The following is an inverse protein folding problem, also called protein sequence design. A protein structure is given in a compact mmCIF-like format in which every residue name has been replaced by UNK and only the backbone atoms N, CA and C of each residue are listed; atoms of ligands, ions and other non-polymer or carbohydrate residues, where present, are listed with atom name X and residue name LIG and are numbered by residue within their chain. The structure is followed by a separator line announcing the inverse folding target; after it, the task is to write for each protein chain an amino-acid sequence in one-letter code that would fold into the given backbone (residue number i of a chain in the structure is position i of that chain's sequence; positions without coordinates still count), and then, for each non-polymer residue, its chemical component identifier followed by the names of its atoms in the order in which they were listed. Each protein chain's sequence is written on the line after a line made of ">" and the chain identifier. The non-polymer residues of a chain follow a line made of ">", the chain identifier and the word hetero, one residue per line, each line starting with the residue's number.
data_IF_346660314190
#
_entry.id   IF_346660314190
#
_cell.length_a   1.000
_cell.length_b   1.000
_cell.length_c   1.000
_cell.angle_alpha   90.00
_cell.angle_beta   90.00
_cell.angle_gamma   90.00
#
_symmetry.space_group_name_H-M   'P 1'
#
loop_
_entity.id
_entity.type
_entity.pdbx_description
1 polymer ?
#
# COMPACT_ATOMS: atom_id res chain seq x y z
N UNK A 1 -20.23 -16.70 -5.92
CA UNK A 1 -20.01 -15.94 -6.81
C UNK A 1 -18.45 -16.19 -7.62
N UNK A 2 -18.22 -16.03 -8.43
CA UNK A 2 -16.56 -15.70 -9.15
C UNK A 2 -16.53 -14.10 -9.13
N UNK A 3 -15.31 -14.43 -7.98
CA UNK A 3 -14.63 -12.88 -8.12
C UNK A 3 -13.51 -12.61 -8.65
N UNK A 4 -13.10 -11.62 -9.36
CA UNK A 4 -12.14 -10.98 -9.93
C UNK A 4 -11.31 -9.84 -9.61
N UNK A 5 -10.55 -9.84 -8.49
CA UNK A 5 -10.03 -9.03 -7.93
C UNK A 5 -8.76 -8.14 -8.64
N UNK A 6 -8.50 -7.19 -8.96
CA UNK A 6 -7.20 -6.79 -10.04
C UNK A 6 -6.56 -5.62 -8.88
N UNK A 7 -5.44 -6.13 -8.93
CA UNK A 7 -4.28 -5.09 -8.15
C UNK A 7 -3.04 -5.35 -8.95
N UNK A 8 -2.27 -3.72 -8.77
CA UNK A 8 -1.07 -3.75 -9.50
C UNK A 8 -0.39 -4.33 -9.26
N UNK A 9 0.12 -5.15 -8.20
CA UNK A 9 0.86 -6.17 -7.30
C UNK A 9 0.03 -6.71 -5.82
N UNK A 10 0.96 -7.98 -5.92
CA UNK A 10 -0.08 -8.82 -4.85
C UNK A 10 1.41 -9.27 -3.85
N UNK A 11 0.87 -10.85 -3.36
CA UNK A 11 1.67 -11.85 -3.08
C UNK A 11 3.30 -11.81 -3.72
N UNK A 12 4.66 -11.52 -3.26
CA UNK A 12 6.01 -11.04 -3.47
C UNK A 12 6.06 -9.81 -3.51
N UNK A 13 5.21 -8.78 -3.69
CA UNK A 13 5.84 -7.43 -3.27
C UNK A 13 5.00 -6.75 -2.09
N UNK A 14 5.23 -7.48 -0.70
CA UNK A 14 5.02 -6.92 0.55
C UNK A 14 5.65 -5.65 0.56
N UNK A 15 6.41 -5.00 0.02
CA UNK A 15 7.09 -4.36 0.42
C UNK A 15 6.31 -3.13 -0.02
N UNK A 16 5.32 -2.68 -0.90
CA UNK A 16 4.31 -1.88 -1.84
C UNK A 16 3.19 -1.25 -0.37
N UNK A 17 3.43 -1.95 0.36
CA UNK A 17 2.41 -1.60 1.59
C UNK A 17 1.04 -1.73 1.28
N UNK A 18 0.02 -1.02 2.10
CA UNK A 18 -1.73 -1.39 2.78
C UNK A 18 -2.73 -1.82 1.52
N UNK A 19 -2.05 -1.00 0.09
CA UNK A 19 -2.99 -1.43 -0.91
C UNK A 19 -3.27 -3.14 -1.77
N UNK A 20 -1.43 -3.41 -1.63
CA UNK A 20 -1.37 -4.61 -2.09
C UNK A 20 -2.02 -6.11 -0.61
N UNK A 21 -2.02 -5.54 0.63
CA UNK A 21 -2.21 -5.96 2.14
C UNK A 21 -4.17 -6.31 1.70
N UNK A 22 -5.11 -5.40 1.26
CA UNK A 22 -6.00 -5.04 0.85
C UNK A 22 -6.36 -6.09 -0.14
N UNK A 23 -6.02 -5.97 -1.14
CA UNK A 23 -6.54 -6.73 -2.47
C UNK A 23 -6.26 -8.67 -1.46
N UNK A 24 -5.22 -8.94 -1.24
CA UNK A 24 -5.17 -10.66 -0.81
C UNK A 24 -5.96 -10.64 0.38
N UNK A 25 -6.23 -9.71 1.51
CA UNK A 25 -7.30 -9.71 2.52
C UNK A 25 -8.59 -9.91 2.56
N UNK A 26 -9.31 -9.02 1.03
CA UNK A 26 -10.40 -8.99 0.83
C UNK A 26 -10.30 -10.61 -0.13
N UNK A 27 -9.47 -10.86 -0.98
CA UNK A 27 -9.52 -12.34 -1.59
C UNK A 27 -9.37 -13.67 -0.60
N UNK A 28 -8.93 -13.34 0.61
CA UNK A 28 -8.91 -14.51 1.64
C UNK A 28 -10.66 -14.45 2.18
N UNK A 29 -10.77 -13.00 2.64
CA UNK A 29 -12.05 -13.39 3.30
C UNK A 29 -13.23 -13.39 2.65
N UNK A 30 -13.31 -13.04 1.30
CA UNK A 30 -14.22 -13.39 0.36
C UNK A 30 -14.35 -14.79 -0.26
N UNK A 31 -13.16 -15.02 -0.28
CA UNK A 31 -12.91 -17.13 -0.26
C UNK A 31 -13.68 -18.14 1.38
N UNK A 32 -13.37 -17.08 2.45
CA UNK A 32 -13.60 -17.79 3.02
C UNK A 32 -15.34 -18.11 3.11
N UNK A 33 -15.88 -17.04 2.82
CA UNK A 33 -17.15 -16.80 2.35
C UNK A 33 -17.91 -17.56 1.06
N UNK A 34 -16.92 -19.01 0.68
CA UNK A 34 -16.95 -19.67 0.13
C UNK A 34 -17.54 -18.90 -1.28
N UNK A 35 -16.35 -17.73 -1.44
CA UNK A 35 -16.85 -17.12 -3.56
C UNK A 35 -15.44 -17.80 -4.08
N UNK A 36 -15.61 -18.13 -5.55
CA UNK A 36 -14.52 -18.39 -6.07
C UNK A 36 -13.42 -17.09 -6.57
N UNK A 37 -12.50 -16.56 -5.51
CA UNK A 37 -11.81 -15.72 -5.65
C UNK A 37 -10.30 -15.63 -6.48
N UNK A 38 -9.85 -14.68 -7.69
CA UNK A 38 -9.12 -14.66 -8.05
C UNK A 38 -8.21 -12.93 -8.42
N UNK A 39 -6.98 -13.12 -7.35
CA UNK A 39 -6.46 -12.01 -8.15
C UNK A 39 -5.88 -11.80 -9.19
N UNK A 40 -6.02 -10.72 -10.16
CA UNK A 40 -5.25 -10.58 -10.90
C UNK A 40 -4.40 -9.30 -11.19
N UNK A 41 -2.90 -9.68 -11.14
CA UNK A 41 -2.03 -8.82 -11.26
C UNK A 41 -0.76 -9.09 -11.67
N UNK A 42 0.44 -8.37 -11.57
CA UNK A 42 2.10 -8.51 -12.11
C UNK A 42 2.70 -9.33 -11.75
N UNK A 43 3.80 -9.53 -12.12
CA UNK A 43 4.84 -10.52 -11.92
C UNK A 43 5.77 -9.56 -11.11
N UNK A 44 5.36 -8.45 -10.60
CA UNK A 44 6.30 -7.65 -9.50
C UNK A 44 7.03 -8.37 -8.50
N UNK A 45 8.64 -8.44 -8.00
CA UNK A 45 8.82 -8.81 -7.26
C UNK A 45 9.95 -8.31 -6.44
N UNK A 46 9.08 -7.53 -5.04
CA UNK A 46 9.81 -6.50 -4.41
C UNK A 46 11.81 -7.10 -3.92
N UNK A 47 11.48 -8.41 -3.98
CA UNK A 47 12.87 -8.79 -3.24
C UNK A 47 14.77 -8.75 -3.49
N UNK A 48 14.11 -8.08 -5.12
CA UNK A 48 15.03 -7.23 -5.66
C UNK A 48 15.00 -5.46 -5.75
N UNK A 49 14.07 -5.02 -5.89
CA UNK A 49 14.04 -3.54 -5.87
C UNK A 49 12.42 -3.38 -6.43
N UNK A 50 12.31 -1.89 -6.22
CA UNK A 50 10.73 -1.61 -6.86
C UNK A 50 10.35 -1.70 -7.84
N UNK A 51 11.02 -2.25 -9.03
CA UNK A 51 11.23 -2.18 -10.46
C UNK A 51 11.36 -3.58 -11.10
N UNK A 52 11.61 -4.46 -10.24
CA UNK A 52 11.66 -5.84 -10.68
C UNK A 52 10.44 -6.84 -10.57
N UNK A 53 10.68 -7.01 -12.06
CA UNK A 53 10.09 -8.23 -12.84
C UNK A 53 10.21 -9.16 -12.88
N UNK A 54 9.45 -10.53 -12.07
CA UNK A 54 10.20 -12.13 -11.73
C UNK A 54 9.21 -13.16 -13.01
N UNK A 55 9.87 -12.90 -14.25
CA UNK A 55 9.29 -14.39 -15.20
C UNK A 55 9.27 -15.67 -14.52
N UNK A 56 9.97 -15.68 -13.63
CA UNK A 56 10.16 -17.26 -12.87
C UNK A 56 8.96 -17.00 -11.80
N UNK A 57 7.98 -16.46 -11.46
CA UNK A 57 6.83 -16.52 -10.93
C UNK A 57 5.93 -17.42 -11.59
N UNK A 58 4.88 -18.11 -10.50
CA UNK A 58 3.94 -18.94 -11.39
C UNK A 58 3.10 -17.70 -11.57
N UNK A 59 2.57 -18.16 -13.25
CA UNK A 59 1.40 -17.46 -13.55
C UNK A 59 0.42 -17.99 -13.44
N UNK A 60 0.10 -18.67 -12.81
CA UNK A 60 -1.07 -19.57 -11.64
C UNK A 60 -0.62 -20.24 -10.53
N UNK A 61 -0.90 -19.29 -9.51
CA UNK A 61 -0.63 -19.62 -7.81
C UNK A 61 -1.73 -20.04 -7.22
N UNK A 62 -1.85 -21.17 -6.91
CA UNK A 62 -3.20 -21.71 -5.71
C UNK A 62 -2.57 -21.07 -4.12
N UNK A 63 -3.19 -19.95 -3.21
CA UNK A 63 -2.85 -19.31 -1.89
C UNK A 63 -4.39 -19.56 -1.51
N UNK A 64 -3.93 -20.35 -0.64
CA UNK A 64 -4.80 -20.97 0.57
C UNK A 64 -5.94 -21.13 -0.19
N UNK A 65 -7.55 -20.55 -0.29
CA UNK A 65 -9.02 -20.71 -0.94
C UNK A 65 -9.00 -19.64 -2.09
N UNK A 66 -8.14 -18.87 -2.86
CA UNK A 66 -7.71 -17.86 -3.92
C UNK A 66 -6.67 -18.34 -4.48
N UNK A 67 -6.85 -17.43 -5.79
CA UNK A 67 -5.84 -18.01 -6.94
C UNK A 67 -5.46 -16.54 -7.19
N UNK A 68 -3.95 -16.29 -7.56
CA UNK A 68 -3.20 -15.66 -7.95
C UNK A 68 -2.62 -15.82 -9.42
N UNK A 69 -3.18 -14.55 -10.18
CA UNK A 69 -2.90 -14.94 -11.88
C UNK A 69 -2.27 -13.45 -12.37
N UNK A 70 -1.32 -14.05 -13.02
CA UNK A 70 -0.02 -13.19 -12.92
C UNK A 70 -0.16 -12.82 -14.56
N UNK A 71 0.70 -11.48 -15.22
CA UNK A 71 0.70 -11.36 -16.40
C UNK A 71 1.75 -10.37 -16.31
N UNK A 72 2.57 -10.71 -16.91
CA UNK A 72 4.17 -10.15 -17.23
C UNK A 72 4.29 -8.60 -17.56
N UNK A 73 4.70 -7.40 -17.24
CA UNK A 73 5.04 -6.26 -17.59
C UNK A 73 5.98 -5.88 -18.46
N UNK A 74 5.47 -5.37 -19.43
CA UNK A 74 6.28 -4.96 -21.02
C UNK A 74 7.11 -4.14 -20.35
N UNK A 75 6.72 -2.96 -19.95
CA UNK A 75 7.98 -1.80 -19.44
C UNK A 75 6.61 -0.99 -18.22
N UNK A 76 7.89 -0.19 -17.71
CA UNK A 76 6.93 0.55 -16.39
C UNK A 76 7.57 2.09 -16.49
N UNK A 77 6.29 2.84 -15.75
CA UNK A 77 7.01 3.66 -16.13
C UNK A 77 5.86 4.68 -14.43
N UNK A 78 7.31 5.12 -13.16
CA UNK A 78 6.37 5.89 -12.15
C UNK A 78 5.00 4.91 -11.60
N UNK A 79 5.62 3.78 -11.70
CA UNK A 79 4.61 2.42 -10.54
C UNK A 79 3.26 2.37 -11.88
N UNK A 80 3.18 2.55 -12.79
CA UNK A 80 2.57 2.17 -14.20
C UNK A 80 2.82 1.54 -14.57
N UNK A 81 2.44 -0.15 -14.60
CA UNK A 81 3.12 -1.42 -14.97
C UNK A 81 1.73 -2.12 -16.20
N UNK A 82 2.72 -1.80 -17.12
CA UNK A 82 1.98 -1.61 -18.94
C UNK A 82 2.06 -3.19 -18.31
N UNK A 83 0.78 -4.28 -18.61
CA UNK A 83 0.68 -5.96 -18.81
C UNK A 83 -0.30 -6.51 -19.65
N UNK A 84 -0.10 -5.82 -20.99
CA UNK A 84 -1.16 -6.25 -22.08
C UNK A 84 -1.99 -7.50 -21.95
N UNK A 85 -1.25 -8.85 -21.66
CA UNK A 85 -1.53 -10.19 -21.53
C UNK A 85 -2.84 -10.34 -20.17
N UNK A 86 -2.82 -8.96 -19.38
CA UNK A 86 -3.44 -9.25 -18.29
C UNK A 86 -4.79 -9.42 -19.01
N UNK A 87 -4.96 -8.53 -19.91
CA UNK A 87 -6.40 -8.51 -20.36
C UNK A 87 -6.97 -9.79 -21.13
N UNK A 88 -5.71 -10.98 -22.04
CA UNK A 88 -6.10 -11.98 -22.42
C UNK A 88 -6.64 -12.71 -21.05
N UNK A 89 -5.98 -13.07 -20.21
CA UNK A 89 -6.29 -13.99 -18.80
C UNK A 89 -7.92 -12.91 -18.56
N UNK A 90 -7.81 -12.63 -18.63
CA UNK A 90 -9.07 -11.78 -17.86
C UNK A 90 -10.74 -11.84 -19.17
N UNK A 91 -10.17 -11.57 -20.25
CA UNK A 91 -11.75 -11.71 -21.09
C UNK A 91 -11.98 -13.14 -21.32
N UNK A 92 -10.96 -14.05 -21.07
CA UNK A 92 -11.55 -15.32 -21.27
C UNK A 92 -11.73 -16.62 -20.05
N UNK A 93 -11.43 -15.71 -18.74
CA UNK A 93 -11.65 -16.13 -17.80
C UNK A 93 -13.75 -16.12 -17.44
N UNK A 94 -14.30 -16.80 -16.54
CA UNK A 94 -15.52 -16.46 -15.85
C UNK A 94 -15.56 -15.74 -14.94
N UNK A 95 -16.32 -14.38 -14.66
CA UNK A 95 -16.23 -13.62 -13.44
C UNK A 95 -18.12 -13.02 -13.47
N UNK A 96 -18.42 -13.10 -12.21
CA UNK A 96 -20.11 -12.26 -12.02
C UNK A 96 -19.48 -11.26 -11.59
N UNK A 97 -18.23 -10.62 -11.10
CA UNK A 97 -18.56 -9.31 -10.43
C UNK A 97 -16.63 -9.01 -10.39
N UNK A 98 -16.42 -7.98 -11.11
CA UNK A 98 -14.77 -7.32 -10.84
C UNK A 98 -14.67 -6.46 -9.89
N UNK A 99 -14.16 -6.32 -8.75
CA UNK A 99 -13.16 -5.63 -7.77
C UNK A 99 -11.80 -5.09 -8.37
N UNK A 100 -11.38 -3.78 -8.69
CA UNK A 100 -10.03 -3.24 -9.08
C UNK A 100 -9.72 -2.41 -7.90
N UNK A 101 -8.33 -2.55 -7.61
CA UNK A 101 -7.94 -1.65 -7.18
C UNK A 101 -6.77 -0.99 -6.99
N UNK A 102 -6.67 0.50 -6.98
CA UNK A 102 -5.68 1.28 -7.32
C UNK A 102 -5.96 2.21 -8.67
N UNK A 103 -6.88 3.09 -8.44
CA UNK A 103 -7.16 3.60 -10.25
C UNK A 103 -6.59 3.98 -11.07
N UNK A 104 -5.26 4.15 -10.55
CA UNK A 104 -4.79 5.13 -11.93
C UNK A 104 -3.65 4.23 -12.06
N UNK A 105 -3.77 2.81 -12.14
CA UNK A 105 -3.01 1.69 -12.22
C UNK A 105 -3.43 1.05 -14.02
N UNK A 106 -2.77 0.44 -14.70
CA UNK A 106 -3.03 -0.56 -16.23
C UNK A 106 -3.90 -1.37 -15.87
N UNK A 107 -3.87 -1.55 -14.44
CA UNK A 107 -4.39 -3.24 -14.06
C UNK A 107 -5.47 -3.02 -13.73
N UNK A 108 -5.82 -1.29 -13.47
CA UNK A 108 -7.58 -1.10 -12.83
C UNK A 108 -8.33 -0.86 -14.33
N UNK A 109 -7.71 -0.13 -15.77
CA UNK A 109 -8.14 0.25 -16.50
C UNK A 109 -8.50 -1.08 -17.35
N UNK A 110 -7.49 -2.17 -17.50
CA UNK A 110 -7.85 -3.68 -18.21
C UNK A 110 -9.04 -3.86 -17.24
N UNK A 111 -9.05 -4.06 -15.84
CA UNK A 111 -10.40 -4.28 -15.03
C UNK A 111 -11.65 -3.89 -15.67
N UNK A 112 -11.29 -2.96 -16.16
CA UNK A 112 -12.88 -1.72 -16.57
C UNK A 112 -13.07 -2.07 -17.72
N UNK A 113 -11.91 -2.16 -18.51
CA UNK A 113 -12.32 -2.59 -20.55
C UNK A 113 -12.81 -4.17 -20.17
N UNK A 114 -12.26 -4.94 -19.85
CA UNK A 114 -13.59 -6.15 -19.40
C UNK A 114 -14.54 -5.95 -19.05
N UNK A 115 -14.87 -5.38 -17.65
CA UNK A 115 -15.89 -5.56 -17.25
C UNK A 115 -17.35 -5.01 -18.26
N UNK A 116 -16.56 -3.42 -19.11
CA UNK A 116 -18.18 -2.65 -19.85
C UNK A 116 -17.72 -4.02 -21.10
N UNK A 117 -17.01 -4.97 -21.41
CA UNK A 117 -16.79 -5.65 -22.93
C UNK A 117 -17.98 -6.76 -22.38
N UNK A 118 -17.86 -7.25 -21.27
CA UNK A 118 -18.43 -8.31 -20.66
C UNK A 118 -19.65 -8.09 -19.90
N UNK A 119 -20.16 -6.89 -19.75
CA UNK A 119 -21.44 -6.39 -19.26
C UNK A 119 -21.68 -6.71 -17.77
N UNK A 120 -20.23 -7.11 -17.07
CA UNK A 120 -20.66 -7.29 -15.84
C UNK A 120 -20.02 -6.23 -14.91
N UNK A 121 -20.74 -6.17 -13.34
CA UNK A 121 -20.38 -5.06 -12.23
C UNK A 121 -19.15 -5.22 -12.40
N UNK A 122 -18.82 -3.76 -12.31
CA UNK A 122 -17.51 -3.50 -11.82
C UNK A 122 -17.38 -2.44 -10.31
N UNK A 123 -17.21 -2.95 -9.29
CA UNK A 123 -16.62 -2.31 -7.82
C UNK A 123 -15.05 -1.40 -7.94
N UNK A 124 -14.99 -0.36 -7.58
CA UNK A 124 -13.51 0.36 -7.47
C UNK A 124 -13.24 0.83 -6.15
N UNK A 125 -11.87 0.71 -5.78
CA UNK A 125 -11.06 0.90 -4.88
C UNK A 125 -10.14 1.43 -5.17
N UNK A 126 -9.62 2.89 -4.45
CA UNK A 126 -8.37 3.72 -4.94
C UNK A 126 -7.50 3.77 -3.55
N UNK A 127 -7.51 3.57 -2.16
CA UNK A 127 -6.78 3.40 -1.20
C UNK A 127 -5.42 5.19 -1.66
N UNK A 128 -5.76 5.55 -1.86
CA UNK A 128 -5.20 7.08 -2.28
C UNK A 128 -4.39 7.48 -3.83
N UNK A 129 -4.65 6.13 -4.59
CA UNK A 129 -3.87 6.57 -6.17
C UNK A 129 -4.47 8.29 -7.01
N UNK A 130 -6.17 8.33 -6.60
CA UNK A 130 -6.03 9.72 -7.14
C UNK A 130 -5.36 10.90 -6.36
N UNK A 131 -5.11 10.76 -4.89
CA UNK A 131 -4.68 12.45 -4.67
C UNK A 131 -3.35 11.83 -3.52
N UNK A 132 -2.48 10.74 -3.42
CA UNK A 132 -1.12 10.41 -3.09
C UNK A 132 -0.39 11.41 -4.21
N UNK A 133 0.22 12.31 -3.88
CA UNK A 133 1.18 12.93 -3.62
C UNK A 133 1.11 14.56 -3.41
N UNK A 134 1.83 15.07 -2.11
CA UNK A 134 1.99 16.54 -2.19
C UNK A 134 3.11 16.87 -3.18
N UNK A 135 3.65 16.01 -3.57
CA UNK A 135 4.53 16.29 -4.77
C UNK A 135 4.20 16.93 -6.45
N UNK A 136 2.59 16.76 -5.99
CA UNK A 136 1.90 17.30 -7.44
C UNK A 136 2.20 18.92 -7.82
N UNK A 137 2.46 19.66 -6.20
CA UNK A 137 2.80 20.78 -6.55
C UNK A 137 4.61 21.32 -6.48
N UNK A 138 5.18 20.56 -6.45
CA UNK A 138 6.68 19.98 -7.02
C UNK A 138 7.19 19.64 -7.70
N UNK A 139 6.55 18.88 -8.66
CA UNK A 139 7.28 18.34 -9.77
C UNK A 139 7.19 19.05 -11.39
N UNK A 140 8.32 18.13 -12.13
CA UNK A 140 8.59 18.88 -13.41
C UNK A 140 7.32 18.65 -14.34
N UNK A 141 7.24 18.94 -15.51
CA UNK A 141 6.60 19.09 -16.67
C UNK A 141 6.31 18.04 -16.91
N UNK A 142 7.03 17.24 -17.28
CA UNK A 142 6.77 15.43 -17.51
C UNK A 142 5.74 15.04 -16.36
N UNK A 143 5.62 15.49 -15.21
CA UNK A 143 5.10 14.54 -14.43
C UNK A 143 3.24 14.92 -14.50
N UNK A 144 3.07 16.63 -15.23
CA UNK A 144 1.85 16.86 -15.40
C UNK A 144 1.11 16.16 -16.54
N UNK A 145 2.23 15.79 -17.13
CA UNK A 145 1.71 15.24 -19.06
C UNK A 145 1.41 13.91 -18.57
N UNK A 146 2.26 12.94 -17.59
CA UNK A 146 1.79 11.55 -17.38
C UNK A 146 0.42 11.57 -16.52
N UNK A 147 0.13 12.66 -15.87
CA UNK A 147 -1.15 12.54 -15.23
C UNK A 147 -2.03 13.12 -16.02
N UNK A 148 -2.35 14.37 -16.86
CA UNK A 148 -3.06 14.23 -18.19
C UNK A 148 -3.07 12.84 -18.66
N UNK A 149 -1.64 12.08 -19.22
CA UNK A 149 -2.57 11.19 -19.97
C UNK A 149 -3.39 9.74 -19.43
N UNK A 150 -3.21 9.95 -17.79
CA UNK A 150 -4.03 8.89 -17.12
C UNK A 150 -5.02 9.73 -16.91
N UNK A 151 -5.57 10.85 -17.25
CA UNK A 151 -6.92 11.33 -16.89
C UNK A 151 -8.24 10.47 -17.22
N UNK A 152 -7.98 10.59 -19.02
CA UNK A 152 -9.02 9.35 -19.76
C UNK A 152 -9.25 8.29 -19.32
N UNK A 153 -8.36 7.73 -18.62
CA UNK A 153 -8.62 6.28 -17.98
C UNK A 153 -9.08 6.25 -17.22
N UNK A 154 -8.66 7.13 -16.26
CA UNK A 154 -9.45 7.31 -14.62
C UNK A 154 -11.04 7.33 -14.85
N UNK A 155 -10.87 8.79 -15.60
CA UNK A 155 -12.88 8.72 -16.14
C UNK A 155 -13.31 7.60 -17.00
N UNK A 156 -12.56 6.68 -17.69
CA UNK A 156 -13.18 5.91 -18.16
C UNK A 156 -13.70 5.01 -16.92
N UNK A 157 -12.80 4.79 -16.15
CA UNK A 157 -12.90 3.54 -14.79
C UNK A 157 -14.29 4.28 -13.97
N UNK A 158 -14.23 5.20 -13.50
CA UNK A 158 -15.29 5.76 -13.05
C UNK A 158 -16.56 5.93 -13.49
N UNK A 159 -16.44 6.43 -14.38
CA UNK A 159 -17.72 6.56 -15.33
C UNK A 159 -18.51 5.08 -15.47
N UNK A 160 -17.59 3.74 -15.71
CA UNK A 160 -18.19 2.84 -15.91
C UNK A 160 -17.86 1.43 -14.23
N UNK A 161 -17.73 2.66 -13.07
CA UNK A 161 -17.72 1.91 -11.66
C UNK A 161 -19.36 1.78 -11.31
N UNK A 162 -20.22 0.19 -11.24
CA UNK A 162 -21.14 0.02 -10.27
C UNK A 162 -21.36 1.10 -9.02
N UNK A 163 -20.23 0.86 -8.48
CA UNK A 163 -19.81 1.25 -6.88
C UNK A 163 -18.58 1.50 -6.76
N UNK A 164 -17.73 2.63 -6.59
CA UNK A 164 -16.55 2.93 -5.73
C UNK A 164 -16.53 2.76 -4.44
N UNK A 165 -15.70 2.52 -3.85
CA UNK A 165 -15.38 1.87 -2.45
C UNK A 165 -14.31 2.45 -1.89
N UNK A 166 -14.41 3.62 -0.68
CA UNK A 166 -13.72 4.48 -0.32
C UNK A 166 -13.45 4.16 1.39
N UNK A 167 -11.81 4.28 1.65
CA UNK A 167 -12.02 3.95 3.34
C UNK A 167 -12.29 4.81 4.53
N UNK A 168 -12.72 5.75 4.06
CA UNK A 168 -13.06 7.12 5.08
C UNK A 168 -13.85 7.85 4.14
N UNK A 169 -14.53 9.21 4.77
CA UNK A 169 -15.41 10.49 4.39
C UNK A 169 -14.26 11.41 3.61
N UNK A 170 -13.15 11.40 3.65
CA UNK A 170 -11.84 12.27 3.49
C UNK A 170 -11.98 12.04 1.84
N UNK A 171 -11.84 10.51 1.71
CA UNK A 171 -11.56 9.89 0.16
C UNK A 171 -13.09 9.98 -0.17
N UNK A 172 -14.46 9.81 0.08
CA UNK A 172 -15.70 10.37 -0.02
C UNK A 172 -15.68 11.26 -0.89
N UNK A 173 -15.39 12.55 -0.10
CA UNK A 173 -15.46 13.98 -0.67
C UNK A 173 -14.41 13.91 -2.07
N UNK A 174 -13.50 13.60 -1.93
CA UNK A 174 -12.29 13.80 -3.22
C UNK A 174 -13.43 13.20 -4.21
N UNK A 175 -13.82 11.36 -4.18
CA UNK A 175 -14.99 10.62 -5.17
C UNK A 175 -16.06 11.80 -5.56
N UNK A 176 -16.80 12.41 -4.68
CA UNK A 176 -17.84 13.13 -4.69
C UNK A 176 -17.92 14.54 -6.26
N UNK A 177 -16.61 14.72 -6.14
CA UNK A 177 -16.28 15.41 -6.91
C UNK A 177 -16.07 15.27 -8.07
N UNK A 178 -16.09 13.57 -9.04
CA UNK A 178 -15.71 13.48 -10.15
C UNK A 178 -16.70 12.45 -10.49
N UNK A 179 -17.78 11.84 -9.21
CA UNK A 179 -19.38 11.05 -9.61
C UNK A 179 -20.07 11.23 -8.43
N UNK A 180 -21.17 11.06 -8.73
CA UNK A 180 -22.72 11.04 -7.98
C UNK A 180 -22.73 10.58 -6.83
N UNK A 181 -22.50 11.12 -5.49
CA UNK A 181 -22.36 10.42 -4.24
C UNK A 181 -22.95 9.22 -3.97
N UNK A 182 -24.54 8.50 -5.02
CA UNK A 182 -24.79 8.10 -4.40
C UNK A 182 -24.07 6.23 -5.04
N UNK A 183 -23.19 6.39 -5.83
CA UNK A 183 -21.86 5.65 -6.20
C UNK A 183 -20.82 5.23 -5.17
N UNK A 184 -20.67 6.10 -4.11
CA UNK A 184 -19.76 6.34 -3.26
C UNK A 184 -20.06 5.23 -1.97
N UNK A 185 -19.41 4.61 -1.69
CA UNK A 185 -19.71 3.98 -0.65
C UNK A 185 -18.57 3.80 0.63
N UNK A 186 -18.84 4.07 1.93
CA UNK A 186 -17.78 4.29 2.63
C UNK A 186 -17.17 2.62 3.19
N UNK A 187 -16.30 2.03 2.95
CA UNK A 187 -16.15 0.56 3.74
C UNK A 187 -14.50 1.05 4.26
N UNK A 188 -14.57 0.80 5.87
CA UNK A 188 -13.15 0.96 6.36
C UNK A 188 -12.70 -0.31 6.22
N UNK A 189 -11.01 -0.01 5.85
CA UNK A 189 -10.11 -1.17 5.57
C UNK A 189 -10.05 -1.80 6.92
N UNK A 190 -10.39 -2.93 6.85
CA UNK A 190 -10.29 -4.27 8.47
C UNK A 190 -8.48 -4.40 8.54
N UNK A 191 -7.83 -5.00 9.64
CA UNK A 191 -6.81 -5.82 9.51
C UNK A 191 -7.25 -7.50 10.00
N UNK A 192 -6.38 -7.93 9.30
CA UNK A 192 -6.54 -9.73 9.99
C UNK A 192 -5.91 -10.04 11.41
N UNK A 193 -6.64 -10.41 12.76
CA UNK A 193 -6.67 -10.36 13.56
C UNK A 193 -5.38 -11.15 13.96
N UNK A 194 -5.68 -12.34 13.23
CA UNK A 194 -4.65 -13.58 13.21
C UNK A 194 -3.77 -13.28 12.82
N UNK A 195 -3.43 -12.37 11.98
CA UNK A 195 -2.01 -12.23 11.52
C UNK A 195 -1.12 -11.17 12.33
N UNK A 196 -1.81 -10.70 13.33
CA UNK A 196 -1.06 -9.92 14.23
C UNK A 196 -0.69 -10.45 15.63
N UNK A 197 -0.37 -11.82 15.59
CA UNK A 197 0.14 -12.57 16.63
C UNK A 197 2.00 -12.92 16.14
N UNK A 198 3.03 -12.69 17.46
CA UNK A 198 4.24 -13.02 17.09
C UNK A 198 4.38 -13.22 18.44
N UNK A 199 5.52 -14.24 18.39
CA UNK A 199 5.66 -14.67 19.38
C UNK A 199 7.81 -14.40 19.17
N UNK A 200 8.03 -13.51 18.74
CA UNK A 200 9.09 -13.05 18.79
C UNK A 200 9.56 -11.89 19.76
N UNK A 201 10.48 -11.76 21.53
CA UNK A 201 10.74 -10.90 21.86
C UNK A 201 11.44 -9.67 21.48
N UNK A 202 10.61 -8.90 21.05
CA UNK A 202 11.23 -7.50 20.43
C UNK A 202 12.57 -7.00 21.24
N UNK A 203 12.33 -7.07 22.12
CA UNK A 203 12.81 -6.17 23.12
C UNK A 203 14.67 -6.68 23.49
N UNK A 204 14.24 -7.71 24.03
CA UNK A 204 15.93 -8.83 23.50
C UNK A 204 16.40 -9.14 22.31
N UNK A 205 15.24 -8.96 21.31
CA UNK A 205 16.44 -9.55 19.47
C UNK A 205 16.99 -7.95 19.44
N UNK A 206 16.37 -6.81 19.79
CA UNK A 206 16.62 -5.46 18.97
C UNK A 206 17.73 -4.87 20.31
N UNK A 207 17.87 -5.33 21.56
CA UNK A 207 18.64 -4.89 22.48
C UNK A 207 18.20 -2.93 23.12
N UNK A 208 16.84 -3.62 22.88
CA UNK A 208 15.45 -2.26 23.68
C UNK A 208 15.50 -2.74 24.78
N UNK A 209 16.17 -2.06 25.98
CA UNK A 209 15.99 -2.79 26.94
C UNK A 209 14.91 -1.71 27.79
N UNK A 210 14.57 -0.51 27.16
CA UNK A 210 13.77 0.67 27.34
C UNK A 210 12.46 0.87 27.02
N UNK A 211 11.55 1.45 27.74
CA UNK A 211 10.45 1.70 27.06
C UNK A 211 10.64 2.85 25.73
N UNK A 212 9.49 2.11 24.54
CA UNK A 212 10.02 3.07 23.34
C UNK A 212 8.62 3.65 22.67
N UNK A 213 8.64 4.62 22.02
CA UNK A 213 7.82 4.74 20.97
C UNK A 213 8.14 4.57 19.77
N UNK A 214 7.15 3.54 18.59
CA UNK A 214 7.32 3.10 17.64
C UNK A 214 7.19 4.07 16.56
N UNK A 215 8.16 4.20 15.73
CA UNK A 215 7.18 4.94 14.26
C UNK A 215 7.40 3.31 13.34
N UNK A 216 6.80 3.31 12.75
CA UNK A 216 6.44 2.62 11.25
C UNK A 216 5.82 2.56 10.60
N UNK A 217 6.89 2.73 9.44
CA UNK A 217 6.52 3.33 7.91
C UNK A 217 7.48 3.55 6.88
N UNK A 218 7.72 3.91 5.62
CA UNK A 218 8.33 3.44 4.62
C UNK A 218 9.57 4.79 4.99
N UNK A 219 10.59 4.74 4.82
CA UNK A 219 11.50 5.75 5.11
C UNK A 219 10.86 7.34 3.59
N UNK A 220 10.43 7.95 4.02
CA UNK A 220 9.84 8.90 3.20
C UNK A 220 9.26 9.96 3.54
N UNK A 221 9.91 11.30 3.45
CA UNK A 221 9.70 12.52 3.97
C UNK A 221 8.14 12.87 3.77
N UNK A 222 7.36 12.08 3.10
CA UNK A 222 5.64 12.38 3.24
C UNK A 222 5.42 12.17 4.46
N UNK A 223 5.77 10.58 5.01
CA UNK A 223 5.19 9.65 6.30
C UNK A 223 6.25 10.98 8.07
N UNK A 224 7.11 12.05 7.55
CA UNK A 224 7.09 13.19 8.31
C UNK A 224 8.39 12.90 9.75
N UNK A 225 9.19 11.91 9.36
CA UNK A 225 10.10 11.41 9.63
C UNK A 225 11.01 12.33 10.35
N UNK A 226 11.46 13.31 9.19
CA UNK A 226 11.88 14.43 10.03
C UNK A 226 11.45 15.47 11.08
N UNK A 227 10.03 15.84 10.75
CA UNK A 227 9.21 16.40 11.97
C UNK A 227 9.21 15.28 12.87
N UNK A 228 9.31 14.47 13.20
CA UNK A 228 9.78 13.51 14.21
C UNK A 228 11.15 13.77 15.32
N UNK A 229 12.33 13.87 14.28
CA UNK A 229 13.13 13.46 15.02
C UNK A 229 13.34 15.22 15.48
N UNK A 230 12.97 16.56 14.53
CA UNK A 230 12.82 17.22 15.03
C UNK A 230 12.37 17.47 16.54
N UNK A 231 11.20 16.64 16.77
CA UNK A 231 10.35 17.06 17.94
C UNK A 231 11.29 15.79 18.86
N UNK A 232 11.84 15.40 19.06
CA UNK A 232 12.62 14.41 19.68
C UNK A 232 13.88 15.71 19.82
N UNK A 233 14.30 15.97 18.99
CA UNK A 233 15.49 16.87 19.06
C UNK A 233 15.80 18.32 20.51
N UNK A 234 13.96 18.70 20.34
CA UNK A 234 13.53 19.57 21.31
C UNK A 234 13.49 18.77 22.57
N UNK A 235 12.94 17.94 22.71
CA UNK A 235 12.77 17.21 24.36
C UNK A 235 13.98 16.39 24.81
N UNK A 236 15.25 16.24 24.07
CA UNK A 236 16.14 15.15 24.18
C UNK A 236 17.17 15.36 25.69
N UNK A 237 16.49 16.56 26.37
CA UNK A 237 17.59 16.55 27.72
C UNK A 237 16.23 16.61 28.46
N UNK A 238 14.58 16.30 28.56
CA UNK A 238 13.85 16.10 29.34
C UNK A 238 13.84 15.24 30.28
N UNK A 239 14.26 14.75 31.56
CA UNK A 239 14.36 13.59 31.92
C UNK A 239 13.57 12.44 32.09
N UNK A 240 12.37 12.54 31.17
CA UNK A 240 11.62 11.48 30.60
C UNK A 240 12.17 10.76 29.59
N UNK A 241 12.97 11.45 28.74
CA UNK A 241 14.02 10.92 27.88
C UNK A 241 15.04 10.00 28.09
N UNK A 242 15.65 10.16 29.53
CA UNK A 242 16.57 9.02 29.81
C UNK A 242 16.31 7.58 29.95
N UNK A 243 15.60 7.42 29.96
CA UNK A 243 14.93 5.77 30.12
C UNK A 243 13.94 5.33 29.04
N UNK A 244 13.49 6.23 27.71
CA UNK A 244 12.50 6.05 26.59
C UNK A 244 13.58 6.07 25.39
N UNK A 245 13.07 5.45 24.43
CA UNK A 245 13.61 5.35 22.81
C UNK A 245 12.77 5.84 22.19
N UNK A 246 13.28 6.56 20.91
CA UNK A 246 12.24 5.66 19.33
C UNK A 246 12.57 4.90 18.77
N UNK A 247 11.97 4.02 18.70
CA UNK A 247 12.23 3.08 17.32
C UNK A 247 11.57 3.84 16.01
N UNK A 248 12.51 3.80 15.25
CA UNK A 248 12.38 3.71 14.08
C UNK A 248 12.24 2.35 12.95
N UNK A 249 11.46 2.25 12.33
CA UNK A 249 11.00 0.63 11.75
C UNK A 249 10.66 1.06 9.99
N UNK A 250 11.08 0.71 9.64
CA UNK A 250 10.72 0.82 7.78
C UNK A 250 11.81 0.27 7.02
N UNK A 251 11.34 0.15 5.63
CA UNK A 251 11.97 0.08 4.27
C UNK A 251 12.91 1.79 3.90
N UNK A 252 13.77 1.78 3.36
CA UNK A 252 14.11 2.91 2.53
C UNK A 252 13.32 3.59 1.36
N UNK A 253 12.51 4.45 1.16
CA UNK A 253 11.82 5.37 -0.01
C UNK A 253 12.44 6.54 -0.52
N UNK A 254 14.13 6.65 -0.05
CA UNK A 254 14.46 7.98 -0.50
C UNK A 254 14.94 8.56 0.42
N UNK A 255 14.45 8.24 1.62
CA UNK A 255 14.93 8.87 2.71
C UNK A 255 15.90 8.61 3.70
N UNK A 256 15.97 7.95 3.61
CA UNK A 256 17.39 6.58 4.90
C UNK A 256 18.60 7.75 5.28
N UNK A 257 19.35 8.09 4.12
CA UNK A 257 20.51 8.72 3.99
C UNK A 257 20.37 9.90 4.40
N UNK A 258 19.08 10.95 4.46
CA UNK A 258 18.79 12.00 4.99
C UNK A 258 18.50 12.11 6.43
N UNK A 259 17.43 11.22 6.50
CA UNK A 259 17.34 10.88 8.22
C UNK A 259 18.65 10.39 8.93
N UNK A 260 19.59 9.53 8.21
CA UNK A 260 20.53 9.11 9.32
C UNK A 260 21.84 10.36 9.88
N UNK A 261 21.69 11.19 8.36
CA UNK A 261 22.31 12.36 8.76
C UNK A 261 21.81 13.31 9.54
N UNK A 262 20.68 13.66 9.47
CA UNK A 262 19.99 14.06 10.79
C UNK A 262 20.19 13.70 12.57
N UNK A 263 20.18 12.25 12.28
CA UNK A 263 19.93 11.55 13.86
C UNK A 263 21.35 11.85 14.13
N UNK A 264 22.18 11.75 13.51
CA UNK A 264 24.13 12.57 13.72
C UNK A 264 24.09 13.82 13.77
N UNK A 265 23.88 14.69 13.13
CA UNK A 265 23.40 16.24 13.59
C UNK A 265 23.32 16.69 14.32
N UNK A 266 21.71 15.86 15.31
CA UNK A 266 21.31 15.94 16.40
C UNK A 266 21.59 15.39 17.45
N UNK A 267 23.00 14.47 17.19
CA UNK A 267 23.31 13.86 18.48
C UNK A 267 22.52 12.73 19.07
N UNK A 268 21.34 12.04 18.23
CA UNK A 268 20.26 11.83 18.97
C UNK A 268 20.81 10.08 18.49
N UNK A 269 21.72 9.14 18.31
CA UNK A 269 21.95 8.01 18.60
C UNK A 269 21.51 7.47 19.43
N UNK A 270 21.85 8.39 20.67
CA UNK A 270 21.76 7.45 21.89
C UNK A 270 19.97 7.41 22.34
N UNK A 271 19.12 7.89 21.47
CA UNK A 271 18.06 8.03 21.69
C UNK A 271 16.99 7.10 20.52
N UNK A 272 17.46 6.94 19.61
CA UNK A 272 16.84 6.36 18.39
C UNK A 272 17.40 4.98 17.66
N UNK A 273 16.54 4.17 18.00
CA UNK A 273 17.25 2.65 17.15
C UNK A 273 16.43 2.32 16.08
N UNK A 274 17.41 2.76 14.94
CA UNK A 274 16.46 2.84 13.10
C UNK A 274 16.54 0.76 13.31
N UNK A 275 15.61 0.53 12.51
CA UNK A 275 15.33 -0.64 12.16
C UNK A 275 15.20 -0.49 10.33
N UNK A 276 15.84 -1.45 9.52
CA UNK A 276 15.69 -1.42 8.27
C UNK A 276 15.10 -2.69 7.94
N UNK A 277 14.27 -2.53 6.66
CA UNK A 277 13.56 -3.66 6.30
C UNK A 277 13.04 -5.14 7.38
N UNK A 278 12.53 -4.70 8.70
CA UNK A 278 12.03 -5.78 9.65
C UNK A 278 11.56 -6.87 8.77
N UNK A 279 11.42 -8.03 9.15
CA UNK A 279 10.52 -9.41 8.94
C UNK A 279 9.30 -8.70 9.55
N UNK A 280 8.07 -8.96 9.16
CA UNK A 280 6.94 -8.69 9.32
C UNK A 280 6.32 -9.28 10.58
N UNK A 281 6.74 -10.57 11.50
CA UNK A 281 7.06 -11.09 13.07
C UNK A 281 7.61 -9.77 13.72
N UNK A 282 8.70 -9.30 13.34
CA UNK A 282 9.50 -8.17 14.39
C UNK A 282 8.54 -6.74 14.21
N UNK A 283 8.06 -6.45 12.83
CA UNK A 283 7.16 -5.47 13.36
C UNK A 283 5.88 -5.56 14.08
N UNK A 284 5.37 -7.14 13.77
CA UNK A 284 3.86 -7.02 14.64
C UNK A 284 4.49 -7.31 16.67
N UNK A 285 5.73 -7.94 16.65
CA UNK A 285 6.00 -7.54 18.46
C UNK A 285 6.59 -6.34 18.22
N UNK A 286 7.23 -5.49 17.62
CA UNK A 286 7.50 -4.19 18.12
C UNK A 286 6.14 -3.04 18.68
N UNK A 287 5.20 -3.94 17.74
CA UNK A 287 3.63 -2.99 17.92
C UNK A 287 3.31 -3.13 19.57
N UNK A 288 3.07 -4.49 19.73
CA UNK A 288 2.89 -4.92 20.64
C UNK A 288 3.87 -4.85 22.02
N UNK A 289 4.92 -4.67 21.81
CA UNK A 289 5.52 -3.82 23.15
C UNK A 289 6.27 -2.70 23.16
N UNK A 290 5.50 -1.94 22.30
CA UNK A 290 5.36 -0.35 22.26
C UNK A 290 4.60 0.28 23.27
N UNK A 291 5.04 1.04 23.78
CA UNK A 291 3.97 2.49 24.78
C UNK A 291 3.29 3.04 24.09
N UNK A 292 3.87 3.69 22.71
CA UNK A 292 3.20 4.44 21.57
C UNK A 292 3.26 4.08 20.32
N UNK A 293 2.37 4.31 19.07
CA UNK A 293 3.07 4.56 17.73
C UNK A 293 2.32 5.87 17.73
N UNK A 294 3.78 6.67 16.74
CA UNK A 294 3.84 7.51 16.26
C UNK A 294 3.77 8.07 14.91
N UNK A 295 2.37 8.58 14.47
CA UNK A 295 2.16 9.25 12.90
C UNK A 295 2.34 10.32 12.60
N UNK A 296 3.41 10.97 11.87
CA UNK A 296 3.98 12.31 12.14
C UNK A 296 3.19 12.45 10.26
N UNK A 297 2.76 11.84 9.72
CA UNK A 297 2.54 12.08 8.21
C UNK A 297 1.78 12.99 7.87
N UNK A 298 2.90 14.18 7.03
CA UNK A 298 1.94 15.10 6.39
C UNK A 298 0.75 14.69 5.42
N UNK A 299 0.95 13.81 4.95
CA UNK A 299 -0.49 13.08 4.26
C UNK A 299 -0.52 11.43 4.56
N UNK A 300 -2.20 11.10 5.00
CA UNK A 300 -2.24 9.98 5.54
C UNK A 300 -3.92 9.77 4.79
N UNK A 301 -3.79 8.81 3.83
CA UNK A 301 -5.70 8.49 4.09
C UNK A 301 -6.06 7.66 4.35
N UNK A 302 -5.82 6.21 4.37
CA UNK A 302 -5.79 4.65 5.66
C UNK A 302 -4.78 4.63 5.79
N UNK A 303 -4.07 4.72 6.88
CA UNK A 303 -2.95 4.00 7.51
C UNK A 303 -3.61 2.86 7.81
N UNK A 304 -2.92 1.34 7.41
CA UNK A 304 -3.21 0.30 7.78
C UNK A 304 -2.13 -0.27 8.67
#
# INVERSE_FOLDING_TARGET
>A
MKIGIICPASLRATQFGGILFLGVDLARELANEKHEVAIYTTDLDFANNPNTFNKKLPREENVQNFKIIRSHVWFSIKLFFVSPGLYFRMINSQQDIIHTIGIRSFQSFVGALVAYKKKIPLFVSDQGGLTTHPDLHTNSVWTKILYKIQSPMVQFIIKHAKKIIVANEYEKKIFSQLTDENRIEVVRNGINLESMKSSVNFKKKYAVNQNYFLFLGRFHRVKGIDTLLKAINLIKDHPIMSNVKLVVMGVDFGFEEEMLKMIKEMDLDNIIKVIKNPPREDVIAAYKESEFLVLPSRWELSPL
#
